data_IF_575218455807
#
_entry.id   IF_575218455807
#
_cell.length_a   1.000
_cell.length_b   1.000
_cell.length_c   1.000
_cell.angle_alpha   90.00
_cell.angle_beta   90.00
_cell.angle_gamma   90.00
#
_symmetry.space_group_name_H-M   'P 1'
#
loop_
_entity.id
_entity.type
_entity.pdbx_description
1 polymer ?
#
# COMPACT_ATOMS: atom_id res chain seq x y z
N UNK A 1 16.07 26.40 13.54
CA UNK A 1 16.49 25.37 14.62
C UNK A 1 15.05 25.16 15.29
N UNK A 2 14.47 25.11 16.18
CA UNK A 2 13.30 25.10 17.20
C UNK A 2 12.22 23.78 16.26
N UNK A 3 11.79 24.75 15.17
CA UNK A 3 11.26 23.73 14.23
C UNK A 3 12.14 22.33 13.67
N UNK A 4 13.08 22.69 13.66
CA UNK A 4 13.73 21.30 13.03
C UNK A 4 13.81 20.40 14.33
N UNK A 5 14.30 20.79 15.23
CA UNK A 5 14.02 19.85 16.92
C UNK A 5 12.88 19.13 16.87
N UNK A 6 11.65 19.60 16.76
CA UNK A 6 10.16 19.79 16.53
C UNK A 6 10.27 18.25 15.41
N UNK A 7 10.35 18.74 13.97
CA UNK A 7 10.66 16.90 13.04
C UNK A 7 11.19 16.08 13.79
N UNK A 8 12.94 16.42 14.39
CA UNK A 8 13.04 15.26 15.31
C UNK A 8 12.78 14.59 15.75
N UNK A 9 11.83 15.37 16.94
CA UNK A 9 11.24 14.53 18.18
C UNK A 9 10.09 14.04 17.54
N UNK A 10 9.06 14.54 16.44
CA UNK A 10 8.03 13.49 15.80
C UNK A 10 8.87 12.38 15.57
N UNK A 11 9.83 12.47 14.67
CA UNK A 11 10.13 11.10 14.07
C UNK A 11 10.79 9.96 15.19
N UNK A 12 11.17 10.39 15.99
CA UNK A 12 11.80 9.56 16.72
C UNK A 12 10.79 9.17 18.05
N UNK A 13 9.42 9.74 18.22
CA UNK A 13 8.11 9.82 19.14
C UNK A 13 7.67 8.56 17.81
N UNK A 14 7.14 8.52 16.71
CA UNK A 14 7.01 7.29 15.68
C UNK A 14 7.34 6.31 16.14
N UNK A 15 8.97 6.46 15.73
CA UNK A 15 9.85 5.72 15.78
C UNK A 15 10.04 4.45 17.02
N UNK A 16 10.10 4.96 18.26
CA UNK A 16 10.09 4.28 19.42
C UNK A 16 8.57 3.93 19.52
N UNK A 17 7.88 3.92 18.89
CA UNK A 17 6.25 3.62 19.21
C UNK A 17 6.06 2.31 18.61
N UNK A 18 6.95 2.17 17.48
CA UNK A 18 6.93 1.42 16.63
C UNK A 18 8.06 0.23 16.99
N UNK A 19 8.89 0.21 17.32
CA UNK A 19 9.92 -0.41 18.34
C UNK A 19 9.18 -0.85 19.07
N UNK A 20 8.45 -0.54 20.41
CA UNK A 20 7.80 -0.47 21.35
C UNK A 20 6.53 -1.41 21.01
N UNK A 21 5.77 -1.60 20.45
CA UNK A 21 4.82 -2.66 19.63
C UNK A 21 4.98 -3.48 19.12
N UNK A 22 6.58 -3.70 18.23
CA UNK A 22 6.71 -4.77 17.73
C UNK A 22 6.06 -4.92 16.44
N UNK A 23 5.80 -5.92 15.53
CA UNK A 23 5.70 -6.48 14.69
C UNK A 23 4.50 -6.20 14.05
N UNK A 24 3.99 -5.65 13.07
CA UNK A 24 2.78 -4.58 12.45
C UNK A 24 2.20 -5.38 10.68
N UNK A 25 1.30 -4.79 10.96
CA UNK A 25 0.88 -4.83 9.78
C UNK A 25 0.66 -3.33 9.23
N UNK A 26 0.99 -3.50 7.57
CA UNK A 26 0.54 -2.38 7.01
C UNK A 26 -0.26 -1.21 7.27
N UNK A 27 -1.36 -1.97 7.24
CA UNK A 27 -2.97 -1.20 8.40
C UNK A 27 -2.60 -0.76 9.29
N UNK A 28 -1.95 -1.20 10.27
CA UNK A 28 -1.77 -0.82 11.33
C UNK A 28 -0.43 0.34 12.00
N UNK A 29 0.19 0.20 10.54
CA UNK A 29 1.27 1.23 10.37
C UNK A 29 0.79 2.67 9.65
N UNK A 30 0.10 2.48 8.61
CA UNK A 30 -1.07 3.83 8.18
C UNK A 30 -1.61 4.55 9.70
N UNK A 31 -2.16 3.48 10.28
CA UNK A 31 -3.44 3.88 11.43
C UNK A 31 -2.68 4.46 12.54
N UNK A 32 -1.17 4.15 12.64
CA UNK A 32 -0.99 5.24 14.04
C UNK A 32 0.06 5.87 13.25
N UNK A 33 0.45 6.15 12.11
CA UNK A 33 0.77 7.55 11.01
C UNK A 33 0.26 8.78 11.20
N UNK A 34 -1.90 8.20 10.83
CA UNK A 34 -2.48 8.90 11.32
C UNK A 34 -2.57 9.59 12.84
N UNK A 35 -2.31 8.54 13.52
CA UNK A 35 -2.87 9.24 14.65
C UNK A 35 -1.50 10.53 15.14
N UNK A 36 -0.39 10.26 14.93
CA UNK A 36 0.97 10.64 14.92
C UNK A 36 0.63 12.60 13.89
N UNK A 37 0.34 12.00 12.48
CA UNK A 37 -0.11 13.34 11.89
C UNK A 37 -1.19 14.31 13.22
N UNK A 38 -2.20 13.79 13.45
CA UNK A 38 -3.56 14.24 14.03
C UNK A 38 -2.88 15.05 14.61
N UNK A 39 -2.02 14.57 16.30
CA UNK A 39 -1.69 15.22 16.90
C UNK A 39 -0.60 16.12 17.22
N UNK A 40 -0.10 16.06 15.93
CA UNK A 40 0.78 17.41 15.34
C UNK A 40 0.80 18.22 14.52
N UNK A 41 -0.11 18.20 13.95
CA UNK A 41 -0.81 19.26 12.71
C UNK A 41 -1.01 20.25 12.96
N UNK A 42 -1.23 21.12 14.30
CA UNK A 42 -1.49 22.33 14.73
C UNK A 42 0.16 22.68 15.03
N UNK A 43 0.94 21.84 14.61
CA UNK A 43 2.64 22.37 15.40
C UNK A 43 3.25 22.32 13.99
N UNK A 44 2.82 21.34 13.41
CA UNK A 44 4.20 21.26 12.19
C UNK A 44 3.20 20.73 11.06
N UNK A 45 4.21 20.89 9.77
CA UNK A 45 3.25 20.91 8.53
C UNK A 45 3.33 19.34 8.60
N UNK A 46 1.84 19.40 7.74
CA UNK A 46 1.55 17.98 7.15
C UNK A 46 1.97 17.36 6.10
N UNK A 47 2.68 17.90 5.26
CA UNK A 47 3.29 17.24 4.05
C UNK A 47 4.73 16.68 4.15
N UNK A 48 4.97 17.76 5.25
CA UNK A 48 6.55 17.28 5.21
C UNK A 48 6.44 15.82 6.47
N UNK A 49 5.42 15.94 7.40
CA UNK A 49 5.29 14.86 8.53
C UNK A 49 4.50 13.52 7.56
N UNK A 50 4.53 13.63 6.22
CA UNK A 50 3.97 12.47 5.32
C UNK A 50 4.91 12.00 4.65
N UNK A 51 5.60 13.36 4.08
CA UNK A 51 7.09 13.16 3.48
C UNK A 51 8.13 12.03 4.61
N UNK A 52 7.92 12.55 5.49
CA UNK A 52 9.26 12.01 6.56
C UNK A 52 8.60 10.30 6.80
N UNK A 53 7.13 10.42 6.76
CA UNK A 53 6.54 9.22 7.45
C UNK A 53 6.90 7.97 5.98
N UNK A 54 6.60 8.50 4.82
CA UNK A 54 7.15 7.89 3.70
C UNK A 54 7.95 7.04 3.22
N UNK A 55 9.18 8.01 3.63
CA UNK A 55 10.53 7.78 3.91
C UNK A 55 11.08 6.38 4.85
N UNK A 56 10.25 6.86 5.70
CA UNK A 56 10.35 5.38 7.08
C UNK A 56 9.46 3.94 6.23
N UNK A 57 8.31 4.94 5.94
CA UNK A 57 7.75 2.98 5.63
C UNK A 57 8.66 2.92 4.20
N UNK A 58 9.48 3.27 3.29
CA UNK A 58 10.57 3.11 2.19
C UNK A 58 11.36 2.02 3.15
N UNK A 59 11.95 2.58 3.79
CA UNK A 59 13.11 1.79 4.98
C UNK A 59 12.80 0.71 6.18
N UNK A 60 11.28 0.80 6.49
CA UNK A 60 10.87 -0.57 6.69
C UNK A 60 10.41 -1.97 6.07
N UNK A 61 10.44 -1.88 4.62
CA UNK A 61 10.79 -2.69 3.75
C UNK A 61 8.94 -2.38 3.08
N UNK A 62 8.43 -1.53 3.44
CA UNK A 62 6.94 -1.55 3.04
C UNK A 62 6.14 -0.52 1.97
N UNK A 63 7.17 -0.48 0.64
CA UNK A 63 6.80 -0.10 -0.36
C UNK A 63 6.32 -0.56 -1.10
N UNK A 64 5.00 0.01 -2.41
CA UNK A 64 3.91 -0.13 -2.68
C UNK A 64 4.33 -1.56 -3.32
N UNK A 65 5.10 -2.61 -3.20
CA UNK A 65 5.51 -3.99 -4.19
C UNK A 65 4.06 -5.36 -3.74
N UNK A 66 3.39 -4.73 -2.84
CA UNK A 66 2.20 -5.79 -2.46
C UNK A 66 1.16 -4.74 -3.05
N UNK A 67 0.41 -4.84 -4.00
CA UNK A 67 -1.15 -5.20 -4.52
C UNK A 67 -1.57 -3.82 -5.00
N UNK A 68 -1.49 -3.41 -5.95
CA UNK A 68 -2.98 -3.06 -7.06
C UNK A 68 -4.36 -3.29 -6.20
N UNK A 69 -4.48 -1.93 -5.67
CA UNK A 69 -6.08 -1.68 -5.81
C UNK A 69 -5.60 -0.25 -5.44
N UNK A 70 -5.51 0.85 -5.81
CA UNK A 70 -6.23 1.74 -6.64
C UNK A 70 -7.19 1.78 -6.99
N UNK A 71 -8.71 1.31 -6.24
CA UNK A 71 -9.81 1.66 -6.92
C UNK A 71 -10.04 3.03 -7.12
N UNK A 72 -9.53 3.42 -8.32
CA UNK A 72 -10.10 4.81 -8.98
C UNK A 72 -11.76 4.49 -9.16
N UNK A 73 -12.42 4.96 -7.73
CA UNK A 73 -13.76 5.01 -8.18
C UNK A 73 -14.49 5.59 -6.86
N UNK A 74 -14.95 6.98 -6.79
CA UNK A 74 -14.81 8.12 -7.94
C UNK A 74 -15.35 9.47 -7.16
N UNK A 75 -14.31 10.08 -7.45
CA UNK A 75 -15.10 11.55 -6.91
C UNK A 75 -13.89 12.59 -8.17
N UNK A 76 -14.97 12.83 -9.33
CA UNK A 76 -15.80 14.08 -9.96
C UNK A 76 -14.34 15.19 -10.40
N UNK A 77 -13.86 14.42 -11.52
CA UNK A 77 -13.08 15.68 -12.49
C UNK A 77 -13.22 15.31 -13.86
N UNK A 78 -14.46 14.62 -14.09
CA UNK A 78 -14.82 14.58 -15.59
C UNK A 78 -14.80 16.10 -16.73
N UNK A 79 -13.34 16.82 -16.20
CA UNK A 79 -13.60 18.67 -16.74
C UNK A 79 -11.64 18.76 -17.43
N UNK A 80 -11.73 18.91 -19.02
CA UNK A 80 -10.88 19.22 -19.73
C UNK A 80 -9.68 17.78 -19.96
N UNK A 81 -9.83 17.35 -20.66
CA UNK A 81 -8.99 16.33 -21.41
C UNK A 81 -8.92 17.31 -22.73
N UNK A 82 -8.07 18.18 -22.77
CA UNK A 82 -7.49 18.90 -24.73
C UNK A 82 -6.15 17.88 -24.51
N UNK A 83 -6.03 16.68 -25.28
CA UNK A 83 -4.93 16.24 -25.10
C UNK A 83 -4.87 15.78 -26.53
N UNK A 84 -4.34 17.02 -27.43
CA UNK A 84 -4.10 17.50 -28.81
C UNK A 84 -2.69 16.01 -29.37
N UNK A 85 -3.88 15.40 -30.34
CA UNK A 85 -3.75 14.41 -31.36
C UNK A 85 -2.23 14.50 -31.77
N UNK A 86 -1.39 13.54 -31.26
CA UNK A 86 -0.73 12.70 -32.32
C UNK A 86 -1.28 11.19 -33.12
N UNK A 87 -1.86 11.31 -33.97
CA UNK A 87 -1.71 10.05 -34.67
C UNK A 87 -0.70 9.22 -35.04
N UNK A 88 -1.07 7.72 -34.88
CA UNK A 88 -0.15 6.66 -35.91
C UNK A 88 -1.46 5.64 -35.43
N UNK A 89 -1.61 4.92 -36.38
CA UNK A 89 -2.37 3.82 -36.10
C UNK A 89 -1.79 2.26 -36.06
N UNK A 90 -2.02 1.64 -35.00
CA UNK A 90 -1.61 0.49 -35.53
C UNK A 90 -2.94 -0.60 -34.96
N UNK A 91 -4.11 -0.87 -35.82
CA UNK A 91 -5.18 -1.59 -35.91
C UNK A 91 -4.95 -2.89 -35.51
N UNK A 92 -5.05 -3.33 -34.32
CA UNK A 92 -4.98 -4.69 -33.26
C UNK A 92 -6.52 -5.30 -33.64
N UNK A 93 -7.11 -5.95 -34.53
CA UNK A 93 -8.62 -6.45 -34.74
C UNK A 93 -8.87 -7.92 -33.60
N UNK A 94 -9.27 -7.14 -32.43
CA UNK A 94 -9.51 -8.28 -31.56
C UNK A 94 -11.30 -8.63 -31.80
N UNK A 95 -11.22 -9.76 -32.54
CA UNK A 95 -12.07 -10.86 -33.33
C UNK A 95 -12.57 -11.47 -31.75
N UNK A 96 -13.46 -10.84 -31.51
CA UNK A 96 -14.50 -12.01 -30.63
C UNK A 96 -14.98 -12.68 -30.89
N UNK A 97 -14.86 -14.10 -30.77
CA UNK A 97 -16.27 -15.11 -30.53
C UNK A 97 -14.99 -16.99 -30.06
N UNK A 98 -16.23 -17.19 -29.12
CA UNK A 98 -16.30 -18.60 -29.01
C UNK A 98 -15.44 -18.94 -27.69
N UNK A 99 -16.01 -19.62 -26.76
CA UNK A 99 -16.71 -20.56 -26.95
C UNK A 99 -16.60 -21.55 -25.65
N UNK A 100 -17.90 -21.88 -25.01
CA UNK A 100 -18.09 -22.75 -24.22
C UNK A 100 -17.52 -23.63 -23.98
N UNK A 101 -16.76 -24.55 -23.05
CA UNK A 101 -16.35 -25.99 -22.79
C UNK A 101 -15.73 -25.92 -21.27
N UNK A 102 -17.12 -26.54 -20.20
CA UNK A 102 -16.61 -27.64 -19.54
C UNK A 102 -14.82 -27.61 -18.72
N UNK A 103 -15.36 -28.26 -17.14
CA UNK A 103 -15.79 -29.00 -16.17
C UNK A 103 -15.20 -29.98 -15.81
N UNK A 104 -14.67 -30.19 -14.95
CA UNK A 104 -13.37 -31.37 -13.96
C UNK A 104 -11.85 -31.30 -14.28
N UNK A 105 -11.23 -30.95 -13.04
CA UNK A 105 -11.12 -32.72 -12.14
C UNK A 105 -10.73 -32.23 -10.88
N UNK A 106 -10.85 -32.91 -10.17
CA UNK A 106 -10.36 -33.10 -8.36
C UNK A 106 -8.86 -33.51 -8.63
N UNK A 107 -7.84 -33.11 -7.55
CA UNK A 107 -6.49 -33.67 -7.54
C UNK A 107 -6.60 -33.57 -5.64
N UNK A 108 -6.49 -34.71 -5.64
CA UNK A 108 -6.58 -35.70 -3.97
C UNK A 108 -5.40 -35.43 -3.97
N UNK A 109 -4.93 -35.24 -2.56
CA UNK A 109 -3.81 -35.80 -1.15
C UNK A 109 -2.56 -36.09 -1.34
N UNK A 110 -1.49 -34.97 -0.72
CA UNK A 110 -0.48 -35.93 0.05
C UNK A 110 0.73 -35.01 0.84
N UNK A 111 0.89 -35.55 1.89
CA UNK A 111 1.67 -35.04 3.00
C UNK A 111 0.67 -35.05 4.47
N UNK A 112 0.21 -35.86 5.14
CA UNK A 112 1.24 -36.27 5.83
C UNK A 112 1.36 -36.26 7.42
N UNK A 113 0.56 -37.05 8.00
CA UNK A 113 0.40 -36.80 9.53
C UNK A 113 2.21 -37.25 10.32
N UNK A 114 2.37 -35.92 10.97
CA UNK A 114 3.51 -36.07 12.44
C UNK A 114 2.83 -36.71 13.45
N UNK A 115 3.08 -37.92 13.54
CA UNK A 115 2.38 -38.72 15.11
C UNK A 115 4.01 -38.47 15.88
N UNK A 116 3.81 -37.98 16.83
CA UNK A 116 5.67 -37.93 17.95
C UNK A 116 5.14 -38.22 19.01
N UNK A 117 4.60 -39.18 19.49
CA UNK A 117 4.29 -40.14 20.74
C UNK A 117 5.61 -40.96 20.59
N UNK A 118 6.47 -40.06 21.58
CA UNK A 118 7.85 -40.88 22.64
C UNK A 118 8.04 -40.88 23.77
N UNK A 119 7.33 -41.19 24.31
CA UNK A 119 7.69 -42.11 25.68
C UNK A 119 7.63 -41.35 27.26
#
# INVERSE_FOLDING_TARGET
>A
REEELLYLTFIEDVTNEILRLGLFSNRVLDELFECHIEENKNRLDEGKMRQMLDVLKSDLGLGQDSETELIHAGQEALDSLDLQEFDTAEELKLTSKGHRLRKATKSEEFLETMDLSLK
#
